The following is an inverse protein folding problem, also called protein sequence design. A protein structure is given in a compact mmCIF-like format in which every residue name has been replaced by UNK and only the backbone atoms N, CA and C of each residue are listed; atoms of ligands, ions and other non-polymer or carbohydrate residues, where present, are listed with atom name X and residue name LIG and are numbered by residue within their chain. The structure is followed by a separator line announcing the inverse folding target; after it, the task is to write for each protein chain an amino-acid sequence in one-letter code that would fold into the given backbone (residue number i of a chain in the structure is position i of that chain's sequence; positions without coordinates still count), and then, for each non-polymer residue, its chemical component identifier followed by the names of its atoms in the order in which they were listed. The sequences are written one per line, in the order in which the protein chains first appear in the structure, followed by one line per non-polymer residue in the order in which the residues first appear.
data_IF_391367793646
#
_entry.id   IF_391367793646
#
_cell.length_a   1.000
_cell.length_b   1.000
_cell.length_c   1.000
_cell.angle_alpha   90.00
_cell.angle_beta   90.00
_cell.angle_gamma   90.00
#
_symmetry.space_group_name_H-M   'P 1'
#
loop_
_entity.id
_entity.type
_entity.pdbx_description
1 polymer ?
#
# COMPACT_ATOMS: atom_id res chain seq x y z
N UNK A 1 27.96 25.29 81.20
CA UNK A 1 27.74 24.93 79.79
C UNK A 1 28.37 23.59 79.13
N UNK A 2 27.16 23.15 78.45
CA UNK A 2 27.08 21.43 78.04
C UNK A 2 27.67 21.66 76.70
N UNK A 3 28.77 20.88 76.19
CA UNK A 3 28.91 20.65 75.13
C UNK A 3 28.37 19.54 74.73
N UNK A 4 27.37 19.75 73.66
CA UNK A 4 26.62 19.19 73.07
C UNK A 4 26.93 18.11 71.61
N UNK A 5 27.47 16.52 72.05
CA UNK A 5 28.10 15.89 71.26
C UNK A 5 27.22 15.36 69.81
N UNK A 6 27.85 15.67 68.50
CA UNK A 6 26.84 15.55 67.59
C UNK A 6 26.73 14.10 67.38
N UNK A 7 25.79 13.43 66.82
CA UNK A 7 25.83 11.81 66.37
C UNK A 7 27.05 11.45 65.76
N UNK A 8 27.06 10.57 66.00
CA UNK A 8 28.20 9.83 64.88
C UNK A 8 27.50 9.76 63.54
N UNK A 9 28.19 9.91 62.46
CA UNK A 9 28.16 9.35 60.74
C UNK A 9 27.08 7.80 61.02
N UNK A 10 25.85 7.72 60.20
CA UNK A 10 25.64 6.23 60.27
C UNK A 10 26.46 5.54 58.92
N UNK A 11 26.19 3.86 59.49
CA UNK A 11 27.49 3.10 58.57
C UNK A 11 27.51 3.32 57.35
N UNK A 12 28.42 3.39 56.49
CA UNK A 12 28.47 3.23 55.47
C UNK A 12 27.99 1.61 54.89
N UNK A 13 27.44 1.76 53.63
CA UNK A 13 26.26 0.63 53.08
C UNK A 13 27.84 -0.62 52.56
N UNK A 14 28.02 -1.46 52.81
CA UNK A 14 28.41 -2.24 52.82
C UNK A 14 28.97 -3.05 51.71
N UNK A 15 30.25 -2.95 51.18
CA UNK A 15 30.77 -3.31 49.82
C UNK A 15 30.15 -4.12 49.46
N UNK A 16 29.38 -5.63 49.34
CA UNK A 16 28.15 -6.10 49.05
C UNK A 16 26.95 -5.37 48.89
N UNK A 17 26.33 -4.73 49.16
CA UNK A 17 25.36 -3.64 48.92
C UNK A 17 25.60 -2.99 47.43
N UNK A 18 26.86 -2.82 47.47
CA UNK A 18 27.81 -1.57 46.41
C UNK A 18 27.84 -3.22 44.82
N UNK A 19 27.72 -4.01 45.05
CA UNK A 19 27.80 -4.81 44.54
C UNK A 19 26.69 -5.08 43.81
N UNK A 20 26.11 -5.79 44.37
CA UNK A 20 24.31 -6.06 43.76
C UNK A 20 23.89 -4.81 43.25
N UNK A 21 23.98 -3.47 43.21
CA UNK A 21 23.24 -2.36 43.08
C UNK A 21 23.95 -2.05 41.62
N UNK A 22 25.39 -2.33 41.45
CA UNK A 22 26.02 -2.18 40.23
C UNK A 22 25.95 -3.30 39.10
N UNK A 23 25.33 -4.73 39.72
CA UNK A 23 24.52 -5.70 38.88
C UNK A 23 22.74 -5.54 38.77
N UNK A 24 22.59 -4.61 39.15
CA UNK A 24 21.34 -4.27 38.75
C UNK A 24 21.15 -2.74 37.67
N UNK A 25 22.35 -2.13 37.90
CA UNK A 25 22.21 -1.20 37.13
C UNK A 25 22.61 -1.37 35.31
N UNK A 26 23.60 -2.45 35.46
CA UNK A 26 23.99 -3.45 34.14
C UNK A 26 22.70 -4.47 33.63
N UNK A 27 22.63 -4.82 34.42
CA UNK A 27 21.14 -5.35 34.25
C UNK A 27 19.72 -4.58 33.72
N UNK A 28 19.76 -3.63 34.17
CA UNK A 28 18.41 -2.68 33.39
C UNK A 28 18.52 -1.90 32.02
N UNK A 29 20.20 -1.16 32.16
CA UNK A 29 20.52 -1.49 30.80
C UNK A 29 20.42 -2.15 29.93
N UNK A 30 20.88 -3.64 30.07
CA UNK A 30 20.32 -4.60 29.12
C UNK A 30 19.35 -4.44 28.51
N UNK A 31 18.45 -4.26 29.60
CA UNK A 31 17.06 -4.58 29.34
C UNK A 31 16.38 -3.49 28.15
N UNK A 32 16.64 -2.13 28.86
CA UNK A 32 16.66 -1.13 27.96
C UNK A 32 17.30 -1.07 26.26
N UNK A 33 18.14 -1.75 26.12
CA UNK A 33 18.82 -1.93 24.79
C UNK A 33 17.31 -3.17 24.05
N UNK A 34 17.33 -4.36 24.99
CA UNK A 34 16.32 -5.46 24.44
C UNK A 34 14.61 -4.83 24.31
N UNK A 35 14.67 -3.80 24.74
CA UNK A 35 13.14 -3.31 24.95
C UNK A 35 13.10 -2.14 23.41
N UNK A 36 14.38 -1.45 23.09
CA UNK A 36 14.81 -0.45 21.75
C UNK A 36 14.53 -1.39 21.06
N UNK A 37 15.22 -2.59 20.95
CA UNK A 37 15.37 -3.65 19.59
C UNK A 37 14.15 -4.14 19.61
N UNK A 38 12.94 -4.95 20.82
CA UNK A 38 11.80 -5.24 20.59
C UNK A 38 10.82 -4.15 20.03
N UNK A 39 10.79 -2.77 19.66
CA UNK A 39 9.97 -2.07 19.74
C UNK A 39 10.48 -1.46 18.08
N UNK A 40 11.78 -1.90 17.68
CA UNK A 40 11.81 -2.04 16.13
C UNK A 40 11.37 -3.09 14.92
N UNK A 41 11.40 -4.55 16.07
CA UNK A 41 11.84 -5.39 15.27
C UNK A 41 10.19 -5.59 14.25
N UNK A 42 10.15 -5.77 13.15
CA UNK A 42 9.00 -6.29 12.54
C UNK A 42 9.01 -7.57 11.87
N UNK A 43 9.45 -8.32 12.62
CA UNK A 43 9.18 -9.99 12.41
C UNK A 43 9.14 -10.93 14.21
N UNK A 44 8.13 -11.85 13.82
CA UNK A 44 8.26 -12.71 14.89
C UNK A 44 9.69 -13.31 14.97
N UNK A 45 10.66 -13.71 14.06
CA UNK A 45 11.84 -14.54 13.81
C UNK A 45 12.51 -12.94 14.40
N UNK A 46 12.28 -11.94 14.29
CA UNK A 46 13.67 -10.80 15.12
C UNK A 46 12.68 -11.00 16.76
N UNK A 47 11.85 -10.85 16.84
CA UNK A 47 11.38 -10.91 18.34
C UNK A 47 12.19 -12.24 18.98
N UNK A 48 11.97 -13.56 18.84
CA UNK A 48 12.45 -14.72 18.87
C UNK A 48 13.72 -14.64 19.06
N UNK A 49 14.62 -13.84 18.26
CA UNK A 49 15.93 -13.46 18.41
C UNK A 49 16.45 -12.89 19.77
N UNK A 50 15.80 -11.40 19.75
CA UNK A 50 16.20 -10.58 20.73
C UNK A 50 15.89 -11.52 22.58
N UNK A 51 14.49 -11.82 22.25
CA UNK A 51 13.64 -12.45 23.65
C UNK A 51 15.04 -13.55 23.88
N UNK A 52 15.32 -14.36 23.19
CA UNK A 52 16.32 -15.61 23.86
C UNK A 52 17.81 -15.03 24.24
N UNK A 53 18.48 -14.33 23.57
CA UNK A 53 19.60 -13.38 24.02
C UNK A 53 19.76 -12.79 25.22
N UNK A 54 18.61 -11.63 25.09
CA UNK A 54 18.41 -10.96 25.96
C UNK A 54 17.93 -11.50 27.38
N UNK A 55 17.16 -12.83 27.27
CA UNK A 55 16.95 -13.41 28.56
C UNK A 55 18.19 -13.74 28.76
N UNK A 56 18.84 -14.62 28.61
CA UNK A 56 20.02 -15.50 29.07
C UNK A 56 20.99 -14.32 29.65
N UNK A 57 21.41 -12.88 28.75
CA UNK A 57 22.06 -12.26 29.19
C UNK A 57 21.71 -11.34 30.58
N UNK A 58 20.67 -11.01 30.74
CA UNK A 58 20.00 -10.33 31.82
C UNK A 58 20.36 -11.17 32.95
N UNK A 59 20.48 -12.58 33.13
CA UNK A 59 20.18 -13.55 34.56
C UNK A 59 21.34 -14.58 34.14
N UNK A 60 22.31 -14.22 32.77
CA UNK A 60 23.65 -15.35 33.44
C UNK A 60 23.33 -16.80 32.79
N UNK A 61 21.94 -17.07 32.29
CA UNK A 61 21.91 -18.40 32.58
C UNK A 61 22.11 -19.31 31.59
N UNK A 62 22.58 -20.77 31.67
CA UNK A 62 23.15 -21.60 30.73
C UNK A 62 22.38 -21.90 29.73
N UNK A 63 21.25 -21.40 29.71
CA UNK A 63 19.85 -21.82 28.51
C UNK A 63 18.95 -20.89 28.80
N UNK A 64 18.40 -20.53 27.80
CA UNK A 64 16.96 -19.42 27.75
C UNK A 64 16.54 -20.02 26.43
N UNK A 65 14.94 -20.28 26.75
CA UNK A 65 13.67 -20.38 25.43
C UNK A 65 12.56 -19.55 25.31
N UNK A 66 12.02 -19.31 24.25
CA UNK A 66 10.82 -19.04 24.08
C UNK A 66 9.63 -19.82 23.75
N UNK A 67 9.12 -20.19 24.21
CA UNK A 67 7.75 -20.91 24.38
C UNK A 67 6.63 -20.20 23.90
N UNK A 68 5.82 -20.49 22.54
CA UNK A 68 4.55 -20.10 22.59
C UNK A 68 3.80 -20.86 22.88
N UNK A 69 1.85 -20.21 22.71
CA UNK A 69 1.06 -21.07 23.32
C UNK A 69 0.41 -21.34 21.70
N UNK A 70 0.33 -22.82 21.54
CA UNK A 70 -0.85 -23.42 20.42
C UNK A 70 -1.67 -23.98 20.92
N UNK A 71 -3.03 -23.35 21.18
CA UNK A 71 -3.66 -23.69 21.38
C UNK A 71 -3.77 -24.35 22.76
N UNK A 72 -3.72 -25.63 22.77
CA UNK A 72 -3.93 -26.81 24.24
C UNK A 72 -2.35 -27.44 24.14
N UNK A 73 -1.36 -26.29 23.40
CA UNK A 73 0.35 -27.17 22.96
C UNK A 73 1.21 -25.93 23.81
N UNK A 74 2.13 -26.39 24.07
CA UNK A 74 3.41 -25.33 24.31
C UNK A 74 4.25 -25.51 22.95
N UNK A 75 4.71 -24.49 22.47
CA UNK A 75 5.77 -24.80 21.43
C UNK A 75 6.60 -24.33 21.52
N UNK A 76 8.10 -24.80 21.88
CA UNK A 76 9.55 -24.41 21.86
C UNK A 76 9.82 -23.69 20.83
N UNK A 77 9.47 -22.54 20.78
CA UNK A 77 9.59 -21.84 19.36
C UNK A 77 11.12 -21.40 18.93
N UNK A 78 11.81 -20.85 20.16
CA UNK A 78 13.61 -20.64 19.92
C UNK A 78 13.94 -21.10 21.33
N UNK A 79 15.34 -21.37 21.17
CA UNK A 79 16.23 -21.08 22.41
C UNK A 79 17.88 -20.98 21.96
N UNK A 80 18.16 -20.74 23.21
CA UNK A 80 20.02 -20.19 23.29
C UNK A 80 20.23 -20.75 24.62
N UNK A 81 21.13 -21.84 24.27
CA UNK A 81 21.74 -22.38 25.68
C UNK A 81 22.95 -23.21 25.02
N UNK A 82 23.70 -23.90 26.31
CA UNK A 82 24.95 -24.37 26.15
C UNK A 82 24.65 -26.17 25.96
N UNK A 83 23.90 -26.22 25.77
CA UNK A 83 22.99 -27.76 25.18
C UNK A 83 21.76 -27.63 25.03
N UNK A 84 21.71 -28.92 23.46
CA UNK A 84 20.06 -28.31 23.26
C UNK A 84 19.24 -28.54 24.40
N UNK A 85 17.75 -28.06 24.04
CA UNK A 85 16.54 -28.45 25.10
C UNK A 85 15.14 -29.17 24.23
N UNK A 86 14.63 -27.79 23.77
CA UNK A 86 13.22 -28.50 23.19
C UNK A 86 12.74 -27.93 21.95
N UNK A 87 13.74 -26.82 21.31
CA UNK A 87 13.48 -26.10 20.11
C UNK A 87 12.71 -26.73 19.00
N UNK A 88 11.68 -26.92 18.85
CA UNK A 88 10.93 -27.47 17.63
C UNK A 88 9.98 -28.31 18.08
N UNK A 89 10.18 -28.49 19.53
CA UNK A 89 8.90 -29.90 20.61
C UNK A 89 7.45 -28.86 20.37
N UNK A 90 6.17 -29.53 20.78
CA UNK A 90 5.33 -29.46 21.30
C UNK A 90 4.80 -30.12 22.55
N UNK A 91 4.65 -29.58 23.48
CA UNK A 91 3.89 -30.31 24.65
C UNK A 91 2.73 -30.00 25.19
N UNK A 92 1.65 -31.10 25.29
CA UNK A 92 0.40 -30.08 26.19
C UNK A 92 0.52 -29.52 27.46
N UNK A 93 -0.11 -27.98 27.39
CA UNK A 93 -0.13 -27.38 28.07
C UNK A 93 0.17 -27.34 29.89
N UNK A 94 -0.23 -28.41 30.22
CA UNK A 94 -0.65 -29.28 31.83
C UNK A 94 0.59 -30.02 32.25
N UNK A 95 1.45 -30.60 30.80
CA UNK A 95 2.51 -31.24 30.98
C UNK A 95 3.77 -31.01 31.11
N UNK A 96 3.94 -29.29 31.03
CA UNK A 96 5.23 -28.89 31.09
C UNK A 96 5.11 -27.70 32.08
N UNK A 97 6.03 -27.07 32.36
CA UNK A 97 6.34 -25.84 33.26
C UNK A 97 6.22 -24.39 32.63
N UNK A 98 6.38 -24.55 31.18
CA UNK A 98 5.85 -23.13 30.88
C UNK A 98 4.29 -23.34 30.54
N UNK A 99 3.47 -24.54 30.55
CA UNK A 99 2.06 -24.25 30.32
C UNK A 99 1.67 -23.94 31.76
N UNK A 100 2.23 -24.48 32.83
CA UNK A 100 1.87 -24.27 34.01
C UNK A 100 2.23 -23.10 34.80
N UNK A 101 3.23 -22.19 34.25
CA UNK A 101 3.28 -20.73 33.85
C UNK A 101 2.20 -20.09 33.25
N UNK A 102 2.02 -20.46 32.14
CA UNK A 102 0.97 -19.79 31.41
C UNK A 102 -1.11 -19.76 32.10
N UNK A 103 -1.36 -21.25 32.50
CA UNK A 103 -1.76 -21.74 33.19
C UNK A 103 -2.61 -20.61 34.79
N UNK A 104 -1.48 -20.50 35.48
CA UNK A 104 -1.53 -20.27 36.71
C UNK A 104 -1.39 -18.40 36.42
N UNK A 105 -0.45 -17.87 35.39
CA UNK A 105 -0.43 -16.88 35.57
C UNK A 105 0.40 -15.88 36.03
N UNK A 106 1.83 -16.70 36.38
CA UNK A 106 2.51 -16.00 37.53
C UNK A 106 3.35 -16.92 37.39
N UNK A 107 4.64 -16.57 37.84
CA UNK A 107 6.24 -17.24 37.22
C UNK A 107 6.32 -18.45 38.27
N UNK A 108 7.28 -19.27 37.31
CA UNK A 108 7.51 -20.86 37.94
C UNK A 108 9.16 -20.72 38.33
N UNK A 109 9.09 -20.66 39.69
CA UNK A 109 10.49 -20.20 40.01
C UNK A 109 10.96 -21.92 40.69
N UNK A 110 11.95 -22.45 40.34
CA UNK A 110 12.13 -23.78 40.37
C UNK A 110 13.98 -23.68 40.82
N UNK A 111 14.17 -23.50 42.11
CA UNK A 111 15.85 -23.39 42.46
C UNK A 111 16.64 -24.58 42.19
N UNK A 112 15.47 -26.00 42.68
CA UNK A 112 16.05 -27.12 42.30
C UNK A 112 14.73 -28.56 41.84
N UNK A 113 15.24 -28.54 40.57
CA UNK A 113 14.64 -29.70 39.52
C UNK A 113 13.64 -30.74 40.33
N UNK A 114 15.22 -31.40 40.67
CA UNK A 114 14.63 -32.66 41.69
C UNK A 114 13.66 -32.65 42.88
N UNK A 115 13.09 -31.79 43.54
CA UNK A 115 12.23 -31.40 44.44
C UNK A 115 11.39 -31.22 43.91
N UNK A 116 10.78 -30.42 43.33
CA UNK A 116 9.72 -29.59 43.01
C UNK A 116 8.94 -30.53 42.04
N UNK A 117 7.76 -30.91 43.13
CA UNK A 117 6.75 -31.96 42.06
C UNK A 117 5.70 -31.42 40.55
N UNK A 118 5.76 -30.27 40.13
CA UNK A 118 5.66 -29.71 39.01
C UNK A 118 6.39 -30.43 37.40
N UNK A 119 7.57 -30.54 38.10
CA UNK A 119 8.77 -30.31 36.67
C UNK A 119 8.17 -31.89 36.37
N UNK A 120 8.34 -32.34 34.97
CA UNK A 120 8.16 -33.69 34.30
C UNK A 120 9.55 -34.56 34.54
N UNK A 121 9.70 -35.19 35.19
CA UNK A 121 11.32 -35.67 35.40
C UNK A 121 12.08 -36.55 34.38
N UNK A 122 10.93 -36.82 33.51
CA UNK A 122 11.44 -37.57 32.59
C UNK A 122 11.58 -37.04 31.20
N UNK A 123 11.45 -35.61 31.18
CA UNK A 123 11.58 -34.72 29.93
C UNK A 123 13.26 -33.78 30.43
N UNK A 124 13.41 -33.89 31.71
CA UNK A 124 14.46 -33.11 31.84
C UNK A 124 15.50 -33.81 32.36
N UNK A 125 15.46 -34.71 32.68
CA UNK A 125 16.75 -35.60 32.82
C UNK A 125 17.63 -36.18 31.49
N UNK A 126 17.34 -35.86 30.56
CA UNK A 126 18.52 -35.53 29.47
C UNK A 126 18.90 -34.41 29.36
N UNK A 127 18.84 -33.21 30.16
CA UNK A 127 19.04 -31.80 30.03
C UNK A 127 20.22 -31.89 30.54
N UNK A 128 21.23 -30.67 30.79
CA UNK A 128 22.01 -30.06 32.05
C UNK A 128 20.92 -29.39 33.25
N UNK A 129 20.09 -28.81 32.71
CA UNK A 129 19.12 -28.28 33.61
C UNK A 129 18.88 -28.81 35.06
N UNK A 130 19.12 -27.98 35.92
CA UNK A 130 19.35 -28.37 37.66
C UNK A 130 18.02 -27.45 38.17
N UNK A 131 18.25 -25.90 37.65
CA UNK A 131 17.34 -25.37 38.36
C UNK A 131 16.44 -24.16 36.77
N UNK A 132 15.83 -23.43 37.18
CA UNK A 132 14.80 -22.98 36.49
C UNK A 132 13.67 -21.34 36.89
N UNK A 133 13.84 -20.73 36.20
CA UNK A 133 12.71 -19.56 36.34
C UNK A 133 11.63 -19.70 34.66
N UNK A 134 10.64 -19.64 34.76
CA UNK A 134 9.59 -19.62 33.66
C UNK A 134 8.75 -18.15 33.94
N UNK A 135 8.27 -17.66 32.68
CA UNK A 135 7.96 -15.95 33.31
C UNK A 135 6.71 -16.17 32.06
N UNK A 136 5.53 -15.93 32.55
CA UNK A 136 4.30 -16.01 31.39
C UNK A 136 4.74 -14.53 30.07
N UNK A 137 4.49 -14.82 29.34
CA UNK A 137 4.49 -13.59 28.58
C UNK A 137 2.48 -13.10 28.24
N UNK A 138 2.48 -11.74 28.99
CA UNK A 138 1.38 -11.25 29.44
C UNK A 138 0.68 -12.16 30.47
N UNK A 139 0.24 -11.19 31.61
CA UNK A 139 -0.04 -11.87 32.31
C UNK A 139 -1.57 -12.29 32.47
N UNK A 140 -2.88 -11.71 31.54
CA UNK A 140 -4.58 -11.67 31.19
C UNK A 140 -4.03 -12.85 30.94
N UNK A 141 -4.31 -13.23 29.47
CA UNK A 141 -4.01 -13.99 28.76
C UNK A 141 -2.47 -13.96 28.61
N UNK A 142 -1.59 -15.35 28.63
CA UNK A 142 -0.29 -15.59 28.69
C UNK A 142 -0.53 -16.34 27.05
N UNK A 143 -0.24 -15.55 25.97
CA UNK A 143 0.25 -16.03 24.59
C UNK A 143 2.01 -16.82 24.48
N UNK A 144 2.59 -16.73 25.45
CA UNK A 144 3.93 -17.72 25.66
C UNK A 144 4.36 -17.33 26.86
N UNK A 145 5.27 -17.84 27.18
CA UNK A 145 6.57 -17.96 28.23
C UNK A 145 7.97 -17.62 28.36
N UNK A 146 8.98 -17.48 28.57
CA UNK A 146 10.32 -17.10 28.67
C UNK A 146 10.92 -18.19 29.46
N UNK A 147 11.79 -19.04 29.73
CA UNK A 147 12.27 -19.95 30.53
C UNK A 147 13.84 -19.64 30.47
N UNK A 148 13.78 -19.57 31.71
CA UNK A 148 15.63 -19.43 31.92
C UNK A 148 16.29 -21.04 32.74
N UNK A 149 16.99 -21.27 32.23
CA UNK A 149 17.86 -22.51 32.72
C UNK A 149 19.35 -22.56 33.16
N UNK A 150 19.78 -23.01 34.48
CA UNK A 150 21.21 -23.46 34.93
C UNK A 150 21.30 -24.50 35.32
N UNK A 151 22.59 -25.08 34.67
CA UNK A 151 22.94 -26.19 35.04
C UNK A 151 23.82 -26.87 36.39
N UNK A 152 23.59 -25.76 36.97
CA UNK A 152 23.59 -25.67 38.89
C UNK A 152 22.38 -25.17 39.82
N UNK A 153 22.16 -25.95 41.10
CA UNK A 153 21.28 -25.11 41.72
C UNK A 153 21.18 -23.97 42.11
N UNK A 154 20.57 -23.17 41.35
CA UNK A 154 20.54 -21.72 41.47
C UNK A 154 19.48 -21.01 41.90
N UNK A 155 18.95 -20.45 43.20
CA UNK A 155 18.21 -19.54 44.05
C UNK A 155 17.77 -18.38 43.32
N UNK A 156 16.80 -18.19 42.33
CA UNK A 156 16.90 -17.07 41.57
C UNK A 156 16.70 -15.59 42.70
N UNK A 157 16.76 -14.36 42.74
CA UNK A 157 16.83 -13.32 42.93
C UNK A 157 15.33 -13.18 42.04
N UNK A 158 14.86 -11.98 43.52
CA UNK A 158 14.11 -10.92 42.92
C UNK A 158 14.10 -9.89 41.83
N UNK A 159 15.67 -9.68 41.68
CA UNK A 159 16.03 -8.67 40.28
C UNK A 159 15.90 -9.56 39.37
N UNK A 160 16.56 -10.84 39.10
CA UNK A 160 16.14 -11.57 38.48
C UNK A 160 15.49 -11.78 37.49
N UNK A 161 14.07 -12.27 38.68
CA UNK A 161 12.49 -12.22 37.87
C UNK A 161 12.13 -11.07 37.66
N UNK A 162 12.15 -9.97 38.22
CA UNK A 162 11.69 -8.85 37.67
C UNK A 162 12.27 -8.29 36.27
N UNK A 163 13.41 -8.54 36.02
CA UNK A 163 13.98 -8.31 34.74
C UNK A 163 13.46 -9.30 33.85
N UNK A 164 13.43 -10.61 33.79
CA UNK A 164 12.70 -11.23 33.29
C UNK A 164 11.33 -11.19 32.76
N UNK A 165 10.57 -10.87 33.76
CA UNK A 165 8.89 -10.25 33.76
C UNK A 165 8.71 -8.83 32.83
N UNK A 166 10.00 -7.98 32.90
CA UNK A 166 10.07 -6.69 32.06
C UNK A 166 9.88 -7.12 30.56
N UNK A 167 11.18 -7.97 30.35
CA UNK A 167 11.17 -8.26 29.09
C UNK A 167 10.19 -9.21 28.71
N UNK A 168 9.36 -10.05 29.30
CA UNK A 168 8.15 -10.71 28.67
C UNK A 168 7.13 -9.61 28.37
N UNK A 169 7.01 -8.50 29.46
CA UNK A 169 6.02 -7.95 29.02
C UNK A 169 5.91 -7.30 28.21
N UNK A 170 7.76 -6.54 27.96
CA UNK A 170 7.73 -5.83 26.27
C UNK A 170 7.74 -6.81 25.11
N UNK A 171 8.05 -8.28 25.72
CA UNK A 171 8.02 -9.04 24.12
C UNK A 171 6.70 -9.05 23.49
N UNK A 172 5.84 -9.30 24.97
CA UNK A 172 3.99 -9.01 24.45
C UNK A 172 3.17 -7.90 23.62
N UNK A 173 4.28 -6.72 24.07
CA UNK A 173 3.64 -5.87 23.18
C UNK A 173 4.43 -6.03 21.65
N UNK A 174 5.56 -5.90 21.73
CA UNK A 174 6.32 -6.20 20.85
C UNK A 174 5.68 -7.19 19.56
N UNK A 175 5.15 -8.13 19.93
CA UNK A 175 4.34 -9.26 19.31
C UNK A 175 2.69 -8.82 18.96
N UNK A 176 2.31 -8.09 19.48
CA UNK A 176 1.14 -7.49 19.59
C UNK A 176 1.28 -6.61 18.10
N UNK A 177 1.94 -5.85 18.04
CA UNK A 177 2.71 -4.92 17.68
C UNK A 177 2.52 -5.22 15.97
N UNK A 178 3.74 -6.49 15.73
CA UNK A 178 3.92 -7.38 14.45
C UNK A 178 2.81 -7.91 14.06
N UNK A 179 1.83 -8.13 14.48
CA UNK A 179 0.52 -8.94 14.18
C UNK A 179 -0.49 -7.93 13.84
N UNK A 180 -0.56 -6.34 14.30
CA UNK A 180 -1.42 -5.29 14.13
C UNK A 180 -0.62 -4.61 12.84
N UNK A 181 0.44 -4.86 12.34
CA UNK A 181 1.13 -3.77 11.92
C UNK A 181 0.83 -5.15 10.48
N UNK A 182 0.94 -5.78 10.33
CA UNK A 182 0.44 -7.69 9.26
C UNK A 182 -1.02 -7.05 8.71
N UNK A 183 -2.04 -6.95 9.77
CA UNK A 183 -3.24 -6.63 9.32
C UNK A 183 -3.26 -5.35 8.99
N UNK A 184 -2.92 -4.45 9.43
CA UNK A 184 -2.86 -2.93 8.79
C UNK A 184 -2.78 -3.12 6.80
N UNK A 185 -1.21 -3.53 7.23
CA UNK A 185 -1.06 -4.17 5.54
C UNK A 185 -1.53 -4.56 4.73
N UNK A 186 -2.38 -5.50 5.20
CA UNK A 186 -3.67 -6.40 4.61
C UNK A 186 -4.31 -5.50 3.99
N UNK A 187 -5.15 -5.11 5.27
CA UNK A 187 -6.13 -4.17 5.08
C UNK A 187 -6.11 -3.23 3.84
N UNK A 188 -5.01 -2.41 4.14
CA UNK A 188 -5.04 -1.32 3.02
C UNK A 188 -4.47 -1.90 1.84
N UNK A 189 -3.94 -2.92 1.06
CA UNK A 189 -4.08 -3.62 0.04
C UNK A 189 -5.39 -4.34 -0.35
N UNK A 190 -6.13 -4.46 0.40
CA UNK A 190 -7.46 -4.82 -0.26
C UNK A 190 -8.46 -3.98 -0.24
N UNK A 191 -7.96 -2.92 0.63
CA UNK A 191 -9.14 -1.31 -0.05
C UNK A 191 -8.28 -0.62 -0.92
N UNK A 192 -7.15 -0.89 -1.49
CA UNK A 192 -6.73 -0.15 -2.53
C UNK A 192 -7.08 -0.85 -3.51
N UNK A 193 -7.18 -2.06 -3.74
CA UNK A 193 -7.55 -2.63 -4.59
C UNK A 193 -9.28 -3.01 -5.29
N UNK A 194 -9.85 -2.74 -3.90
CA UNK A 194 -11.49 -2.13 -4.05
C UNK A 194 -11.36 -0.94 -4.63
N UNK A 195 -11.04 0.31 -4.29
CA UNK A 195 -11.01 1.08 -4.72
C UNK A 195 -10.26 1.64 -6.53
N UNK A 196 -9.46 0.99 -6.73
CA UNK A 196 -9.30 0.72 -7.92
C UNK A 196 -10.13 0.16 -8.91
N UNK A 197 -10.56 -1.15 -8.58
CA UNK A 197 -12.11 -1.60 -9.39
C UNK A 197 -13.37 -0.67 -9.26
N UNK A 198 -12.99 0.08 -8.08
CA UNK A 198 -14.75 0.92 -8.32
C UNK A 198 -14.47 2.25 -8.93
N UNK A 199 -12.97 2.76 -9.14
CA UNK A 199 -12.78 3.84 -9.68
C UNK A 199 -12.96 3.46 -11.52
N UNK A 200 -12.05 1.89 -11.66
CA UNK A 200 -12.62 2.12 -12.98
C UNK A 200 -13.73 1.46 -13.57
N UNK A 201 -14.80 1.28 -12.45
CA UNK A 201 -16.09 1.26 -12.85
C UNK A 201 -16.96 2.31 -13.35
N UNK A 202 -16.58 3.31 -12.15
CA UNK A 202 -17.08 4.89 -12.68
C UNK A 202 -16.52 5.33 -14.03
N UNK A 203 -15.16 5.12 -14.31
CA UNK A 203 -14.91 5.72 -15.47
C UNK A 203 -15.59 4.86 -16.57
N UNK A 204 -15.57 3.23 -16.11
CA UNK A 204 -16.26 2.78 -17.44
C UNK A 204 -17.87 3.36 -17.95
N UNK A 205 -18.35 3.51 -17.16
CA UNK A 205 -19.88 4.08 -16.60
C UNK A 205 -19.62 5.51 -17.24
N UNK A 206 -18.89 6.64 -17.29
CA UNK A 206 -18.66 7.88 -17.13
C UNK A 206 -18.73 7.83 -19.25
N UNK A 207 -19.58 8.64 -19.23
CA UNK A 207 -20.31 9.58 -20.53
C UNK A 207 -18.94 10.83 -21.44
N UNK A 208 -18.15 11.09 -20.23
CA UNK A 208 -17.28 12.47 -20.47
C UNK A 208 -15.82 12.23 -20.13
N UNK A 209 -15.44 13.14 -21.31
CA UNK A 209 -13.63 12.86 -21.39
C UNK A 209 -13.27 13.63 -20.48
N UNK A 210 -12.21 13.31 -19.11
CA UNK A 210 -12.18 13.81 -18.14
C UNK A 210 -11.15 15.16 -18.46
N UNK A 211 -10.21 15.36 -19.40
CA UNK A 211 -9.24 16.06 -20.13
C UNK A 211 -10.10 17.42 -20.43
N UNK A 212 -11.35 17.29 -21.43
CA UNK A 212 -12.01 18.10 -22.25
C UNK A 212 -13.33 18.11 -21.63
N UNK A 213 -13.96 17.52 -21.35
CA UNK A 213 -15.21 17.84 -20.80
C UNK A 213 -16.09 17.72 -21.72
N UNK A 214 -15.59 17.20 -22.82
CA UNK A 214 -16.55 16.42 -23.60
C UNK A 214 -17.50 15.41 -23.92
N UNK A 215 -18.31 14.91 -24.74
CA UNK A 215 -18.14 13.20 -24.76
C UNK A 215 -16.92 12.93 -24.81
N UNK A 216 -16.90 11.27 -24.13
CA UNK A 216 -16.11 10.00 -24.70
C UNK A 216 -16.49 9.57 -25.87
N UNK A 217 -16.17 8.21 -26.08
CA UNK A 217 -16.10 7.64 -26.75
C UNK A 217 -17.40 6.93 -27.00
N UNK A 218 -17.94 6.52 -25.62
CA UNK A 218 -19.24 5.71 -25.26
C UNK A 218 -20.38 6.95 -25.31
N UNK A 219 -19.94 7.54 -24.65
CA UNK A 219 -20.89 8.90 -24.71
C UNK A 219 -21.59 9.24 -26.32
N UNK A 220 -20.09 9.42 -27.24
CA UNK A 220 -20.73 9.81 -28.69
C UNK A 220 -21.59 8.69 -29.38
N UNK A 221 -21.20 6.93 -28.82
CA UNK A 221 -22.54 6.44 -29.95
C UNK A 221 -23.29 6.34 -29.57
N UNK A 222 -23.40 6.50 -27.97
CA UNK A 222 -24.79 6.60 -27.51
C UNK A 222 -25.53 7.66 -28.02
N UNK A 223 -25.39 8.21 -28.26
CA UNK A 223 -25.59 9.74 -28.71
C UNK A 223 -25.62 9.86 -30.18
N UNK A 224 -24.72 9.78 -30.72
CA UNK A 224 -24.80 9.62 -32.19
C UNK A 224 -25.95 8.69 -32.74
N UNK A 225 -26.23 7.23 -32.06
CA UNK A 225 -27.17 6.35 -32.68
C UNK A 225 -28.53 6.92 -32.58
N UNK A 226 -28.67 7.46 -31.07
CA UNK A 226 -29.61 8.22 -31.00
C UNK A 226 -30.38 9.36 -31.75
N UNK A 227 -29.08 9.98 -32.55
CA UNK A 227 -29.15 11.16 -33.74
C UNK A 227 -29.50 10.57 -34.88
N UNK A 228 -28.66 9.66 -35.48
CA UNK A 228 -29.08 9.00 -36.75
C UNK A 228 -30.38 8.29 -36.61
N UNK A 229 -31.03 7.97 -35.49
CA UNK A 229 -32.34 7.26 -35.98
C UNK A 229 -33.40 8.46 -35.57
N UNK A 230 -33.11 9.64 -34.71
CA UNK A 230 -34.22 10.78 -34.90
C UNK A 230 -34.29 11.15 -36.27
N UNK A 231 -32.65 11.54 -36.99
CA UNK A 231 -32.64 12.31 -38.02
C UNK A 231 -33.75 11.37 -39.40
N UNK A 232 -32.98 10.42 -38.81
CA UNK A 232 -33.96 9.27 -40.07
C UNK A 232 -35.37 9.69 -40.09
N UNK A 233 -36.20 9.29 -38.86
CA UNK A 233 -37.62 9.48 -38.77
C UNK A 233 -38.44 11.17 -39.68
N UNK A 234 -37.03 12.12 -39.39
CA UNK A 234 -37.56 13.03 -39.36
C UNK A 234 -37.55 13.56 -41.08
N UNK A 235 -36.37 12.60 -41.76
CA UNK A 235 -36.18 13.10 -43.35
C UNK A 235 -34.66 14.11 -43.68
N UNK A 236 -34.14 14.31 -42.48
CA UNK A 236 -32.64 14.98 -42.19
C UNK A 236 -31.86 14.44 -42.04
N UNK A 237 -30.41 14.73 -43.68
CA UNK A 237 -29.12 14.25 -43.18
C UNK A 237 -28.35 14.67 -41.97
N UNK A 238 -27.72 13.87 -41.43
CA UNK A 238 -26.53 13.70 -40.59
C UNK A 238 -25.23 13.77 -41.42
N UNK A 239 -24.33 14.90 -40.74
CA UNK A 239 -22.82 14.95 -41.12
C UNK A 239 -21.93 15.03 -39.89
N UNK A 240 -21.02 13.58 -39.98
CA UNK A 240 -19.95 13.27 -39.28
C UNK A 240 -18.89 13.97 -39.97
N UNK A 241 -17.74 14.23 -38.90
CA UNK A 241 -16.60 15.03 -39.15
C UNK A 241 -15.90 14.37 -37.95
N UNK A 242 -14.67 13.02 -38.32
CA UNK A 242 -14.07 12.90 -37.66
C UNK A 242 -12.27 13.82 -37.77
N UNK A 243 -12.19 14.24 -37.04
CA UNK A 243 -11.08 15.13 -36.64
C UNK A 243 -9.61 14.61 -35.59
N UNK A 244 -8.64 14.75 -36.33
CA UNK A 244 -7.55 14.39 -35.97
C UNK A 244 -6.33 15.84 -35.66
N UNK A 245 -6.06 15.85 -34.42
CA UNK A 245 -5.03 17.11 -34.36
C UNK A 245 -3.72 17.03 -35.00
N UNK A 246 -3.23 18.02 -35.32
CA UNK A 246 -1.75 18.00 -36.14
C UNK A 246 -0.65 18.63 -34.82
N UNK A 247 0.32 17.85 -35.29
CA UNK A 247 1.59 18.29 -34.45
C UNK A 247 1.28 17.74 -32.81
N UNK A 248 0.29 17.33 -32.45
CA UNK A 248 0.81 17.25 -30.88
C UNK A 248 1.74 16.60 -30.10
N UNK A 249 2.23 15.09 -30.86
CA UNK A 249 3.42 15.12 -30.17
C UNK A 249 4.81 15.87 -30.40
N UNK A 250 5.14 16.73 -31.86
CA UNK A 250 5.99 17.88 -31.73
C UNK A 250 5.89 18.76 -30.33
N UNK A 251 4.55 19.20 -30.18
CA UNK A 251 4.12 19.87 -28.93
C UNK A 251 3.96 19.17 -27.66
N UNK A 252 4.21 17.97 -27.60
CA UNK A 252 4.31 17.12 -26.55
C UNK A 252 6.16 17.41 -26.14
N UNK A 253 6.43 17.03 -27.64
CA UNK A 253 8.41 16.32 -27.69
C UNK A 253 8.96 18.39 -26.96
N UNK A 254 8.75 19.43 -27.77
CA UNK A 254 9.39 20.69 -27.48
C UNK A 254 8.77 21.33 -26.29
N UNK A 255 7.77 20.97 -26.06
CA UNK A 255 7.34 21.79 -24.55
C UNK A 255 6.27 21.16 -23.11
N UNK A 256 6.88 19.40 -23.41
CA UNK A 256 6.22 18.87 -22.76
C UNK A 256 4.33 18.63 -22.61
N UNK A 257 4.35 17.35 -21.73
CA UNK A 257 2.94 16.63 -21.97
C UNK A 257 1.48 18.08 -21.47
N UNK A 258 1.80 18.61 -20.64
CA UNK A 258 1.13 20.23 -19.78
C UNK A 258 1.04 20.90 -21.15
N UNK A 259 1.23 20.78 -22.47
CA UNK A 259 1.76 22.09 -23.34
C UNK A 259 0.65 21.59 -24.17
N UNK A 260 0.95 20.15 -24.56
CA UNK A 260 -0.10 18.78 -25.02
C UNK A 260 -1.27 18.75 -24.62
N UNK A 261 -2.03 18.92 -23.17
CA UNK A 261 -2.87 18.68 -22.74
C UNK A 261 -3.82 20.35 -23.06
N UNK A 262 -3.48 21.39 -23.01
CA UNK A 262 -3.60 22.39 -23.34
C UNK A 262 -3.69 22.27 -24.28
N UNK A 263 -3.36 21.93 -25.46
CA UNK A 263 -3.61 22.24 -26.81
C UNK A 263 -4.87 20.81 -27.22
N UNK A 264 -4.97 20.04 -26.44
CA UNK A 264 -6.14 19.26 -26.58
C UNK A 264 -7.54 20.36 -26.25
N UNK A 265 -7.73 20.55 -24.45
CA UNK A 265 -8.56 21.62 -24.24
C UNK A 265 -8.72 23.16 -25.53
N UNK A 266 -7.73 23.60 -25.83
CA UNK A 266 -7.96 24.74 -26.80
C UNK A 266 -9.09 24.24 -27.81
N UNK A 267 -8.62 23.18 -28.83
CA UNK A 267 -9.32 21.94 -29.93
C UNK A 267 -11.03 21.86 -29.29
N UNK A 268 -10.76 21.36 -27.84
CA UNK A 268 -12.19 21.09 -27.39
C UNK A 268 -12.83 22.28 -27.25
N UNK A 269 -12.64 23.06 -27.05
CA UNK A 269 -13.10 24.57 -26.56
C UNK A 269 -13.47 25.01 -28.27
N UNK A 270 -12.62 25.11 -28.62
CA UNK A 270 -12.93 25.66 -30.44
C UNK A 270 -14.23 25.26 -31.01
N UNK A 271 -14.46 23.60 -30.35
CA UNK A 271 -15.06 22.69 -30.84
C UNK A 271 -16.36 23.18 -30.53
N UNK A 272 -16.46 23.67 -28.87
CA UNK A 272 -17.82 23.77 -28.19
C UNK A 272 -18.16 24.69 -28.67
N UNK A 273 -17.32 26.11 -28.80
CA UNK A 273 -18.05 27.51 -29.22
C UNK A 273 -18.69 27.54 -30.93
N UNK A 274 -18.52 26.50 -31.68
CA UNK A 274 -18.85 26.65 -32.98
C UNK A 274 -20.38 25.32 -32.77
N UNK A 275 -20.19 24.51 -31.64
CA UNK A 275 -21.41 23.79 -31.49
C UNK A 275 -22.78 23.82 -31.64
N UNK A 276 -24.04 23.80 -32.19
CA UNK A 276 -25.40 24.31 -31.80
C UNK A 276 -25.92 23.04 -30.59
N UNK A 277 -26.77 23.84 -29.78
CA UNK A 277 -27.58 22.95 -28.73
C UNK A 277 -27.52 21.38 -29.13
N UNK A 278 -27.98 21.33 -30.76
CA UNK A 278 -28.39 19.88 -31.35
C UNK A 278 -26.89 19.37 -31.48
N UNK A 279 -26.02 19.73 -32.00
CA UNK A 279 -24.64 19.06 -32.08
C UNK A 279 -24.12 18.59 -31.03
N UNK A 280 -23.38 17.01 -31.63
CA UNK A 280 -22.67 16.04 -30.55
C UNK A 280 -21.22 16.98 -31.14
N UNK A 281 -20.30 16.89 -29.70
CA UNK A 281 -18.86 17.13 -30.02
C UNK A 281 -18.24 15.80 -29.19
N UNK A 282 -17.29 15.32 -29.42
CA UNK A 282 -16.51 14.61 -28.49
C UNK A 282 -15.24 14.10 -28.96
N UNK A 283 -14.29 13.67 -27.51
CA UNK A 283 -13.00 13.09 -27.88
C UNK A 283 -12.96 11.78 -27.89
N UNK A 284 -12.18 11.14 -28.72
CA UNK A 284 -12.62 9.53 -29.09
C UNK A 284 -10.98 8.53 -28.51
N UNK A 285 -10.40 9.56 -28.21
CA UNK A 285 -8.85 9.28 -27.63
C UNK A 285 -7.66 10.12 -28.15
N UNK A 286 -6.68 10.21 -27.31
CA UNK A 286 -5.52 10.74 -27.82
C UNK A 286 -6.46 12.33 -28.32
N UNK A 287 -5.65 12.28 -29.60
CA UNK A 287 -5.98 13.47 -30.67
C UNK A 287 -7.00 13.52 -31.38
N UNK A 288 -7.95 12.52 -31.01
CA UNK A 288 -8.90 12.09 -32.04
C UNK A 288 -10.31 12.94 -31.60
N UNK A 289 -10.84 13.43 -32.34
CA UNK A 289 -11.98 13.89 -32.02
C UNK A 289 -13.48 14.04 -33.29
N UNK A 290 -14.59 13.19 -32.83
CA UNK A 290 -15.41 14.04 -33.31
C UNK A 290 -16.87 14.54 -33.26
N UNK A 291 -17.62 15.19 -34.63
CA UNK A 291 -18.98 16.08 -34.29
C UNK A 291 -19.81 15.59 -35.30
N UNK A 292 -20.96 15.46 -34.73
CA UNK A 292 -21.99 14.87 -35.60
C UNK A 292 -22.94 16.10 -35.54
N UNK A 293 -23.68 16.59 -36.49
CA UNK A 293 -24.43 17.41 -36.96
C UNK A 293 -25.78 17.41 -37.98
N UNK A 294 -26.97 17.94 -37.52
CA UNK A 294 -27.99 17.21 -38.29
C UNK A 294 -27.95 18.71 -39.27
N UNK A 295 -27.68 18.14 -40.54
CA UNK A 295 -28.22 19.20 -41.69
C UNK A 295 -29.42 19.23 -42.31
N UNK A 296 -29.70 20.04 -42.71
CA UNK A 296 -31.27 20.06 -43.58
C UNK A 296 -31.11 20.46 -44.88
N UNK A 297 -30.21 21.25 -45.40
CA UNK A 297 -29.44 21.58 -46.55
C UNK A 297 -28.32 21.85 -47.47
N UNK A 298 -27.23 22.26 -46.02
CA UNK A 298 -25.98 22.55 -46.01
C UNK A 298 -24.46 21.79 -46.78
N UNK A 299 -25.07 20.77 -46.15
CA UNK A 299 -24.00 19.37 -46.92
C UNK A 299 -22.65 19.51 -45.77
N UNK A 300 -21.88 18.61 -46.13
CA UNK A 300 -20.43 18.24 -45.55
C UNK A 300 -19.79 19.85 -46.06
N UNK A 301 -20.00 20.91 -47.14
CA UNK A 301 -18.89 22.10 -46.99
C UNK A 301 -18.91 22.84 -45.85
N UNK A 302 -20.50 22.86 -45.42
CA UNK A 302 -20.56 24.27 -44.48
C UNK A 302 -20.08 23.64 -43.25
N UNK A 303 -20.10 22.87 -42.41
CA UNK A 303 -19.60 22.18 -41.51
C UNK A 303 -17.79 22.36 -41.89
N UNK A 304 -17.34 21.99 -42.93
CA UNK A 304 -15.89 22.57 -43.14
C UNK A 304 -15.72 23.57 -43.35
N UNK A 305 -16.53 24.54 -43.59
CA UNK A 305 -15.76 26.17 -43.67
C UNK A 305 -16.30 26.78 -42.30
N UNK A 306 -17.14 26.09 -41.19
CA UNK A 306 -18.06 26.22 -39.86
C UNK A 306 -16.55 25.85 -38.66
N UNK A 307 -15.77 24.96 -39.36
CA UNK A 307 -14.92 24.29 -38.41
C UNK A 307 -13.45 25.12 -38.75
N UNK A 308 -13.03 25.39 -40.17
CA UNK A 308 -11.93 26.13 -40.47
C UNK A 308 -11.74 27.48 -40.05
N UNK A 309 -13.47 27.84 -39.77
CA UNK A 309 -13.09 29.40 -39.53
C UNK A 309 -12.90 29.47 -37.92
N UNK A 310 -13.60 28.33 -37.24
CA UNK A 310 -13.20 28.64 -36.06
C UNK A 310 -11.75 28.41 -35.32
N UNK A 311 -11.01 27.64 -36.01
CA UNK A 311 -9.74 27.48 -35.85
C UNK A 311 -8.88 28.48 -36.36
N UNK A 312 -9.13 28.89 -37.66
CA UNK A 312 -8.74 30.54 -38.18
C UNK A 312 -8.54 31.35 -36.62
N UNK A 313 -9.86 31.49 -36.47
CA UNK A 313 -10.28 32.99 -35.89
C UNK A 313 -9.11 32.22 -34.18
N UNK A 314 -9.63 31.29 -33.65
CA UNK A 314 -8.57 30.97 -32.34
C UNK A 314 -7.06 31.31 -32.80
N UNK A 315 -6.48 30.70 -34.02
CA UNK A 315 -5.39 31.44 -34.58
C UNK A 315 -5.00 32.47 -33.88
N UNK A 316 -5.67 33.28 -34.56
CA UNK A 316 -5.63 34.51 -35.10
C UNK A 316 -5.78 35.61 -33.83
N UNK A 317 -6.26 35.14 -32.45
CA UNK A 317 -6.82 35.73 -31.01
C UNK A 317 -6.15 35.40 -30.19
N UNK A 318 -5.70 33.64 -30.22
CA UNK A 318 -5.17 32.83 -28.91
C UNK A 318 -4.28 33.17 -28.10
N UNK A 319 -3.11 33.44 -29.03
CA UNK A 319 -1.69 33.70 -28.11
C UNK A 319 -0.98 32.64 -27.50
N UNK A 320 -1.01 31.83 -28.57
CA UNK A 320 -0.54 30.22 -27.93
C UNK A 320 1.12 30.19 -28.62
N UNK A 321 1.53 29.57 -27.87
CA UNK A 321 3.18 29.01 -28.50
C UNK A 321 3.09 28.37 -29.71
N UNK A 322 1.99 27.50 -29.98
CA UNK A 322 1.90 26.33 -30.95
C UNK A 322 0.70 26.95 -31.34
N UNK A 323 0.29 26.54 -32.89
CA UNK A 323 -1.12 27.13 -33.95
C UNK A 323 -1.76 25.88 -34.15
N UNK A 324 -2.76 26.09 -33.58
CA UNK A 324 -4.32 24.77 -33.82
C UNK A 324 -4.41 24.57 -35.09
N UNK A 325 -4.28 23.70 -35.87
CA UNK A 325 -4.93 22.79 -36.82
C UNK A 325 -5.67 21.45 -36.35
N UNK A 326 -5.95 20.49 -37.55
CA UNK A 326 -6.39 19.62 -37.57
C UNK A 326 -6.75 19.05 -39.05
N UNK A 327 -6.67 17.80 -39.10
CA UNK A 327 -6.99 16.95 -40.55
C UNK A 327 -8.39 16.97 -40.13
N UNK A 328 -9.71 17.05 -41.45
CA UNK A 328 -10.88 16.45 -40.94
C UNK A 328 -11.21 15.85 -41.89
N UNK A 329 -11.92 14.78 -41.92
CA UNK A 329 -12.34 13.72 -42.71
C UNK A 329 -13.96 13.87 -41.99
N UNK A 330 -14.70 14.10 -43.60
CA UNK A 330 -16.03 14.55 -43.36
C UNK A 330 -16.73 14.02 -44.18
N UNK A 331 -18.15 12.78 -43.60
CA UNK A 331 -19.33 12.21 -44.64
C UNK A 331 -20.80 12.46 -43.66
N UNK A 332 -21.23 12.28 -45.13
CA UNK A 332 -22.82 12.64 -44.94
C UNK A 332 -23.59 11.25 -44.63
N UNK A 333 -24.55 11.17 -43.94
CA UNK A 333 -25.19 10.13 -43.76
C UNK A 333 -26.57 10.22 -44.42
N UNK A 334 -26.65 9.95 -45.46
CA UNK A 334 -28.08 9.89 -46.13
C UNK A 334 -29.74 9.36 -45.61
N UNK A 335 -30.34 10.36 -45.52
CA UNK A 335 -31.88 9.35 -45.33
C UNK A 335 -31.94 8.08 -45.48
N UNK A 336 -31.56 8.09 -46.73
CA UNK A 336 -32.30 6.99 -47.31
C UNK A 336 -31.26 5.27 -47.21
N UNK A 337 -30.37 5.79 -46.31
CA UNK A 337 -29.21 4.74 -46.25
C UNK A 337 -29.15 4.68 -44.51
N UNK A 338 -29.63 3.49 -44.06
CA UNK A 338 -29.50 2.83 -42.64
C UNK A 338 -27.55 2.53 -42.58
N UNK A 339 -27.19 3.76 -42.68
CA UNK A 339 -25.66 3.94 -42.10
C UNK A 339 -26.02 3.59 -40.62
N UNK A 340 -24.94 2.66 -40.28
CA UNK A 340 -24.50 2.85 -38.68
C UNK A 340 -23.45 3.75 -38.23
N UNK A 341 -23.05 4.00 -37.12
CA UNK A 341 -22.44 5.12 -36.44
C UNK A 341 -20.52 4.35 -36.99
N UNK A 342 -20.88 3.19 -36.78
CA UNK A 342 -19.30 2.62 -37.02
C UNK A 342 -18.67 2.94 -38.78
N UNK A 343 -20.22 2.32 -39.54
CA UNK A 343 -19.35 2.81 -41.10
C UNK A 343 -19.18 4.26 -41.17
N UNK A 344 -19.58 5.11 -40.43
CA UNK A 344 -19.59 6.38 -40.40
C UNK A 344 -18.33 6.75 -40.41
N UNK A 345 -17.81 6.20 -39.27
CA UNK A 345 -16.80 6.47 -38.49
C UNK A 345 -15.35 6.35 -39.38
N UNK A 346 -15.87 5.11 -39.89
CA UNK A 346 -14.76 4.52 -40.47
C UNK A 346 -14.36 4.95 -42.21
N UNK A 347 -15.88 5.45 -42.65
CA UNK A 347 -15.47 6.41 -44.01
C UNK A 347 -14.77 7.91 -43.39
N UNK A 348 -15.49 8.13 -42.27
CA UNK A 348 -15.05 9.77 -42.22
C UNK A 348 -12.99 9.08 -41.99
N UNK A 349 -12.89 8.71 -41.13
CA UNK A 349 -11.70 8.54 -40.78
C UNK A 349 -10.19 8.22 -42.08
N UNK A 350 -10.79 7.04 -43.37
CA UNK A 350 -10.64 7.44 -44.33
C UNK A 350 -10.16 8.74 -44.71
N UNK A 351 -11.47 9.64 -44.82
CA UNK A 351 -11.24 10.79 -45.69
C UNK A 351 -10.22 11.35 -45.08
N UNK A 352 -9.97 11.70 -43.69
CA UNK A 352 -9.08 12.54 -42.76
C UNK A 352 -7.78 12.08 -43.20
N UNK A 353 -7.38 10.63 -43.35
CA UNK A 353 -6.17 10.02 -43.40
C UNK A 353 -5.56 10.23 -44.81
N UNK A 354 -6.69 10.70 -45.41
CA UNK A 354 -6.38 11.19 -47.24
C UNK A 354 -6.14 12.73 -47.05
N UNK A 355 -6.47 13.19 -46.55
CA UNK A 355 -6.06 15.22 -46.55
C UNK A 355 -5.02 15.39 -45.38
N UNK A 356 -4.61 14.44 -44.14
CA UNK A 356 -3.59 14.00 -43.52
C UNK A 356 -2.21 13.80 -44.72
N UNK A 357 -2.56 12.66 -45.56
CA UNK A 357 -1.43 12.67 -46.62
C UNK A 357 -0.86 13.71 -47.56
N UNK A 358 -2.39 14.67 -47.92
CA UNK A 358 -1.82 15.62 -48.49
C UNK A 358 -1.43 16.75 -48.04
N UNK A 359 -1.59 16.98 -46.72
CA UNK A 359 -0.67 18.61 -45.99
C UNK A 359 0.53 18.85 -46.70
N UNK A 360 1.22 19.80 -46.27
CA UNK A 360 2.71 20.03 -46.27
C UNK A 360 3.42 19.60 -45.01
N UNK A 361 2.58 19.61 -43.82
CA UNK A 361 3.20 18.69 -42.41
C UNK A 361 3.84 17.84 -42.41
N UNK A 362 2.99 17.04 -43.43
CA UNK A 362 3.37 15.41 -43.43
C UNK A 362 4.50 15.17 -44.35
N UNK A 363 4.94 15.56 -45.36
CA UNK A 363 5.83 15.62 -46.42
C UNK A 363 7.01 16.06 -45.67
N UNK A 364 7.35 17.05 -44.31
CA UNK A 364 8.40 17.19 -43.60
C UNK A 364 8.89 16.36 -43.06
N UNK A 365 8.00 15.69 -42.54
CA UNK A 365 8.26 14.64 -40.93
C UNK A 365 8.98 12.94 -42.28
N UNK A 366 8.35 13.05 -43.71
CA UNK A 366 9.40 11.52 -44.32
C UNK A 366 10.61 12.12 -44.50
N UNK A 367 11.38 13.43 -45.03
CA UNK A 367 12.41 13.91 -45.63
C UNK A 367 13.37 13.89 -44.25
N UNK A 368 13.20 14.08 -42.86
CA UNK A 368 13.64 13.95 -42.07
C UNK A 368 14.55 12.22 -41.58
N UNK A 369 14.25 11.26 -41.87
CA UNK A 369 14.18 10.17 -41.56
C UNK A 369 15.72 9.24 -42.75
N UNK A 370 16.20 10.24 -43.64
CA UNK A 370 17.32 9.48 -44.34
C UNK A 370 18.55 9.88 -44.02
#
# INVERSE_FOLDING_TARGET
MDAERLPAPAPCCSATDRLGVYDYVDGMERLLEAVQELSLARSLSEIQRIVRSSARELTGCDGATLVLRDDDKCYYADEDAIAPLWKGSRFPIEACISGWAMLNREAAIIPDIYRDPRIPQGIYRATFVKSLVMVPIRKLEPIGAIGNYWAHRHPPSEQEIRLLQALADSTSIAMENVQLYAELEQRVRDRTAALESANEEISRLSVTDELTGLNNRRGFYLLAEQKLRGAHHLGHNCVLAFLDVDGLKRVNDEQGHDAGDALIKDVAQVLRSVRRESDIVARLGGDEFCVMVTESDSGTAAVKDRLAEAFRSFNETGGRPYHLSASIGLVQAPVAEHATVDELLARADELMYAEKKASPDSRRAEVGST
#
